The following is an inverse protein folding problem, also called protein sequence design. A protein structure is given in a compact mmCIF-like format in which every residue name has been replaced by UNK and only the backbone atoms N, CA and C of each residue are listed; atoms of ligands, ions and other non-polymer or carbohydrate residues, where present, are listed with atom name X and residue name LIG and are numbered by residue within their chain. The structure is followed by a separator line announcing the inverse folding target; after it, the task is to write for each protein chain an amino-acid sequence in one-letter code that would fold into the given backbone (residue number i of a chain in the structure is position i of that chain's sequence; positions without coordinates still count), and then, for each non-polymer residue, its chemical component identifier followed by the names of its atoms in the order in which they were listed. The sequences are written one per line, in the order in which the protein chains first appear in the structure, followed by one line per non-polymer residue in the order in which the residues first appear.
data_IF_295237660541
#
_entry.id   IF_295237660541
#
_cell.length_a   1.000
_cell.length_b   1.000
_cell.length_c   1.000
_cell.angle_alpha   90.00
_cell.angle_beta   90.00
_cell.angle_gamma   90.00
#
_symmetry.space_group_name_H-M   'P 1'
#
loop_
_entity.id
_entity.type
_entity.pdbx_description
1 polymer ?
#
# COMPACT_ATOMS: atom_id res chain seq x y z
N UNK A 1 1.36 7.47 -9.70
CA UNK A 1 0.73 6.37 -8.75
C UNK A 1 -0.62 6.89 -8.08
N UNK A 2 -2.13 6.67 -8.34
CA UNK A 2 -2.95 6.82 -7.61
C UNK A 2 -3.31 6.21 -6.63
N UNK A 3 -2.85 6.19 -5.43
CA UNK A 3 -2.86 5.51 -4.13
C UNK A 3 -3.52 6.10 -2.62
N UNK A 4 -3.95 5.24 -1.52
CA UNK A 4 -4.65 6.06 -0.27
C UNK A 4 -3.96 6.68 -0.15
N UNK A 5 -2.45 6.49 0.31
CA UNK A 5 -1.68 7.89 0.60
C UNK A 5 -1.55 8.74 -0.40
N UNK A 6 -1.94 9.14 -1.24
CA UNK A 6 -2.33 10.16 -2.60
C UNK A 6 -3.60 10.72 -2.27
N UNK A 7 -4.66 10.52 -2.18
CA UNK A 7 -5.86 10.38 -1.51
C UNK A 7 -6.08 11.19 -0.19
N UNK A 8 -4.86 10.44 0.46
CA UNK A 8 -5.45 11.26 1.89
C UNK A 8 -4.93 12.57 2.00
N UNK A 9 -3.19 12.57 1.14
CA UNK A 9 -2.67 14.48 1.10
C UNK A 9 -3.26 15.19 0.38
N UNK A 10 -4.17 14.68 -0.91
CA UNK A 10 -4.38 15.77 -1.88
C UNK A 10 -5.93 16.07 -0.85
N UNK A 11 -6.32 15.61 0.03
CA UNK A 11 -7.64 16.03 0.64
C UNK A 11 -7.37 16.97 2.04
N UNK A 12 -5.99 16.65 2.23
CA UNK A 12 -5.58 17.52 3.24
C UNK A 12 -4.61 19.13 3.23
N UNK A 13 -4.82 19.14 1.02
CA UNK A 13 -4.86 20.31 0.70
C UNK A 13 -2.97 20.24 -0.36
N UNK A 14 -1.99 19.13 0.54
CA UNK A 14 -0.72 19.06 -0.09
C UNK A 14 -0.42 17.61 -0.47
N UNK A 15 -1.01 17.40 -1.91
CA UNK A 15 -0.91 16.08 -2.99
C UNK A 15 0.84 15.67 -2.94
N UNK A 16 1.56 17.01 -3.04
CA UNK A 16 3.04 15.94 -2.76
C UNK A 16 3.49 15.62 -1.64
N UNK A 17 2.87 15.97 -0.44
CA UNK A 17 3.67 15.41 0.88
C UNK A 17 3.36 13.43 0.75
N UNK A 18 1.99 13.04 -0.06
CA UNK A 18 2.56 11.64 -0.19
C UNK A 18 3.46 11.01 -1.16
N UNK A 19 4.05 11.86 -1.55
CA UNK A 19 5.34 11.16 -2.48
C UNK A 19 6.40 10.50 -1.73
N UNK A 20 7.16 10.72 -0.32
CA UNK A 20 7.95 9.88 0.39
C UNK A 20 7.85 8.77 0.49
N UNK A 21 6.09 8.18 1.09
CA UNK A 21 5.37 7.03 1.05
C UNK A 21 5.25 6.26 -0.16
N UNK A 22 5.08 6.91 -1.13
CA UNK A 22 5.24 6.56 -2.60
C UNK A 22 6.88 5.83 -3.32
N UNK A 23 7.41 6.68 -3.04
CA UNK A 23 9.45 6.54 -3.02
C UNK A 23 9.26 4.93 -2.13
N UNK A 24 9.00 4.75 -1.10
CA UNK A 24 9.48 3.25 -0.68
C UNK A 24 9.02 2.75 -1.36
N UNK A 25 7.98 2.51 -1.76
CA UNK A 25 7.44 0.80 -2.48
C UNK A 25 8.47 1.46 -4.29
N UNK A 26 8.16 2.35 -4.34
CA UNK A 26 9.19 2.76 -5.86
C UNK A 26 10.64 2.17 -5.65
N UNK A 27 11.26 2.49 -4.98
CA UNK A 27 12.44 1.82 -4.45
C UNK A 27 12.77 0.34 -4.25
N UNK A 28 11.76 -0.05 -3.71
CA UNK A 28 11.84 -1.94 -3.83
C UNK A 28 11.37 -2.17 -5.45
N UNK A 29 10.91 -1.45 -6.31
CA UNK A 29 10.85 -1.91 -7.80
C UNK A 29 11.63 -1.65 -8.08
N UNK A 30 12.78 -0.40 -8.20
CA UNK A 30 14.27 -0.55 -8.63
C UNK A 30 15.09 -1.25 -8.10
N UNK A 31 15.47 -1.22 -6.74
CA UNK A 31 16.23 -1.87 -6.06
C UNK A 31 15.95 -3.65 -6.36
N UNK A 32 15.15 -4.29 -7.08
CA UNK A 32 14.48 -5.55 -7.27
C UNK A 32 14.86 -5.71 -8.77
N UNK A 33 14.29 -4.41 -9.47
CA UNK A 33 14.69 -4.01 -11.15
C UNK A 33 16.39 -3.85 -11.32
N UNK A 34 17.07 -4.02 -10.02
CA UNK A 34 19.07 -3.92 -10.44
C UNK A 34 19.24 -2.76 -10.57
N UNK A 35 18.91 -1.47 -10.36
CA UNK A 35 18.98 -0.63 -9.36
C UNK A 35 20.18 0.39 -8.18
N UNK A 36 20.34 -0.93 -7.97
CA UNK A 36 21.51 -0.88 -6.58
C UNK A 36 20.39 -0.55 -5.52
N UNK A 37 21.38 -0.46 -4.41
CA UNK A 37 20.80 -0.42 -2.86
C UNK A 37 20.12 1.01 -2.40
N UNK A 38 18.65 1.05 -2.34
CA UNK A 38 17.49 2.16 -2.30
C UNK A 38 17.65 2.44 -0.74
N UNK A 39 18.21 1.67 0.17
CA UNK A 39 17.93 2.27 1.92
C UNK A 39 18.06 3.73 2.26
N UNK A 40 18.92 4.23 1.46
CA UNK A 40 19.17 5.20 1.92
C UNK A 40 17.81 6.34 1.53
N UNK A 41 16.89 6.22 0.33
CA UNK A 41 15.68 6.89 0.19
C UNK A 41 14.71 6.06 0.98
N UNK A 42 14.60 4.91 1.21
CA UNK A 42 13.67 4.50 2.04
C UNK A 42 13.83 5.22 3.57
N UNK A 43 14.97 5.39 4.24
CA UNK A 43 15.14 5.58 5.11
C UNK A 43 14.57 7.30 5.40
N UNK A 44 15.61 8.34 4.34
CA UNK A 44 14.63 9.45 3.98
C UNK A 44 13.03 9.87 4.05
N UNK A 45 12.56 8.65 3.81
CA UNK A 45 10.89 9.00 3.50
C UNK A 45 10.34 9.15 4.86
N UNK A 46 10.83 8.20 6.01
CA UNK A 46 10.56 7.98 7.47
C UNK A 46 10.29 8.90 8.20
N UNK A 47 10.47 10.35 8.86
CA UNK A 47 9.83 11.26 9.01
C UNK A 47 8.47 11.32 8.51
N UNK A 48 8.45 11.86 6.99
CA UNK A 48 6.91 12.44 6.48
C UNK A 48 6.30 10.93 6.18
N UNK A 49 6.53 9.93 6.25
CA UNK A 49 5.64 8.81 6.71
C UNK A 49 4.91 8.97 7.97
N UNK A 50 5.73 9.19 9.26
CA UNK A 50 5.26 9.44 10.59
C UNK A 50 4.28 10.40 10.84
N UNK A 51 4.71 11.35 9.85
CA UNK A 51 3.96 12.74 9.91
C UNK A 51 2.27 12.35 9.44
N UNK A 52 2.73 11.96 8.22
CA UNK A 52 1.20 11.60 7.42
C UNK A 52 0.64 10.71 8.11
N UNK A 53 1.23 9.73 9.12
CA UNK A 53 0.11 8.89 10.17
C UNK A 53 -0.19 9.15 11.07
N UNK A 54 0.59 10.30 11.68
CA UNK A 54 -0.24 11.23 13.21
C UNK A 54 -1.33 12.06 12.40
N UNK A 55 -1.32 13.01 11.30
CA UNK A 55 -2.31 13.40 10.55
C UNK A 55 -3.25 12.63 10.43
N UNK A 56 -3.24 11.35 9.75
CA UNK A 56 -4.35 10.32 9.87
C UNK A 56 -5.23 10.14 11.04
N UNK A 57 -4.45 9.45 11.83
CA UNK A 57 -4.58 9.32 13.58
C UNK A 57 -5.44 10.09 13.94
N UNK A 58 -4.99 11.98 13.89
CA UNK A 58 -5.53 12.96 14.82
C UNK A 58 -7.10 13.24 14.00
N UNK A 59 -7.19 13.12 12.57
CA UNK A 59 -8.39 13.58 11.98
C UNK A 59 -9.52 12.75 12.27
N UNK A 60 -9.53 12.12 13.08
CA UNK A 60 -10.80 11.16 13.20
C UNK A 60 -12.06 11.30 12.63
N UNK A 61 -11.25 11.12 10.79
CA UNK A 61 -12.75 10.27 9.98
C UNK A 61 -12.65 8.74 9.98
N UNK A 62 -13.89 9.04 9.91
CA UNK A 62 -14.02 7.10 9.22
C UNK A 62 -12.86 6.40 8.74
N UNK A 63 -12.45 7.02 7.39
CA UNK A 63 -11.38 6.54 6.83
C UNK A 63 -9.94 6.20 7.39
N UNK A 64 -9.85 6.80 8.56
CA UNK A 64 -8.31 7.45 9.57
C UNK A 64 -7.48 6.05 9.53
N UNK A 65 -8.55 5.23 10.11
CA UNK A 65 -7.94 3.61 10.51
C UNK A 65 -7.22 2.97 8.93
N UNK A 66 -8.54 3.09 8.18
CA UNK A 66 -7.11 2.51 6.69
C UNK A 66 -6.16 2.89 6.36
N UNK A 67 -6.12 4.67 6.11
CA UNK A 67 -4.98 5.26 5.84
C UNK A 67 -3.86 4.98 6.61
N UNK A 68 -3.92 4.69 8.21
CA UNK A 68 -3.10 4.53 9.10
C UNK A 68 -2.54 2.81 8.98
N UNK A 69 -3.52 1.93 8.43
CA UNK A 69 -2.50 0.58 8.25
C UNK A 69 -1.99 0.58 6.93
N UNK A 70 -2.01 1.55 5.94
CA UNK A 70 -1.41 1.72 4.54
C UNK A 70 0.04 2.25 5.47
N UNK A 71 0.22 3.23 6.41
CA UNK A 71 1.26 4.14 6.17
C UNK A 71 2.03 3.01 7.55
N UNK A 72 1.51 2.14 8.20
CA UNK A 72 2.07 0.84 8.76
C UNK A 72 2.64 0.21 8.05
N UNK A 73 2.05 -0.20 6.90
CA UNK A 73 2.63 -1.25 5.90
C UNK A 73 3.70 -0.81 4.90
N UNK A 74 3.90 0.91 5.36
CA UNK A 74 4.99 1.68 4.56
C UNK A 74 5.98 1.54 4.97
N UNK A 75 5.99 1.86 6.24
CA UNK A 75 6.82 1.66 7.88
C UNK A 75 7.56 0.66 7.69
N UNK A 76 6.80 -0.74 7.79
CA UNK A 76 7.24 -1.68 7.54
C UNK A 76 8.47 -2.18 6.89
N UNK A 77 7.84 -1.86 5.04
CA UNK A 77 9.01 -1.37 3.87
C UNK A 77 10.07 -0.94 4.39
N UNK A 78 10.21 0.33 4.98
CA UNK A 78 11.32 0.88 5.94
C UNK A 78 12.14 0.16 6.40
N UNK A 79 11.37 -0.32 7.41
CA UNK A 79 12.39 -1.27 8.25
C UNK A 79 12.32 -2.78 7.80
N UNK A 80 12.73 -2.81 6.85
CA UNK A 80 12.79 -4.53 6.20
C UNK A 80 14.34 -4.56 6.44
N UNK A 81 14.84 -3.81 7.00
CA UNK A 81 16.66 -4.54 7.15
C UNK A 81 17.18 -4.45 8.38
N UNK A 82 15.96 -4.61 9.42
CA UNK A 82 16.44 -4.57 10.53
C UNK A 82 15.72 -6.32 10.73
N UNK A 83 14.55 -6.47 10.59
CA UNK A 83 14.19 -7.60 10.91
C UNK A 83 13.16 -8.00 9.58
N UNK A 84 13.62 -8.81 8.35
CA UNK A 84 12.85 -9.09 7.26
C UNK A 84 11.49 -9.55 7.78
N UNK A 85 11.35 -10.49 8.13
CA UNK A 85 10.85 -11.61 8.88
C UNK A 85 9.44 -11.18 9.56
N UNK A 86 9.79 -10.33 10.26
CA UNK A 86 8.83 -9.52 11.25
C UNK A 86 8.32 -8.34 10.43
N UNK A 87 9.22 -7.66 9.91
CA UNK A 87 8.82 -6.82 9.31
C UNK A 87 7.48 -6.82 7.72
N UNK A 88 7.91 -7.85 7.02
CA UNK A 88 7.05 -8.64 6.27
C UNK A 88 5.57 -8.68 6.50
N UNK A 89 5.71 -9.96 7.59
CA UNK A 89 4.56 -9.90 8.19
C UNK A 89 3.40 -8.75 9.00
N UNK A 90 4.35 -8.01 8.98
CA UNK A 90 3.82 -6.53 9.34
C UNK A 90 2.92 -5.84 8.31
N UNK A 91 3.85 -5.70 7.08
CA UNK A 91 2.96 -5.39 5.97
C UNK A 91 2.26 -6.13 5.75
N UNK A 92 2.35 -7.70 5.51
CA UNK A 92 1.08 -8.58 5.45
C UNK A 92 -0.26 -7.90 6.14
N UNK A 93 -0.14 -8.06 6.95
CA UNK A 93 -1.05 -7.99 8.10
C UNK A 93 -1.82 -6.46 7.94
N UNK A 94 -0.83 -5.10 7.67
CA UNK A 94 -1.34 -4.13 7.39
C UNK A 94 -2.46 -3.95 6.19
N UNK A 95 -1.94 -4.84 5.33
CA UNK A 95 -2.77 -4.35 3.61
C UNK A 95 -3.86 -5.23 4.19
N UNK A 96 -4.40 -6.36 5.40
CA UNK A 96 -5.38 -6.80 5.63
C UNK A 96 -6.04 -6.16 6.38
N UNK A 97 -5.45 -5.24 7.23
CA UNK A 97 -6.20 -4.48 7.83
C UNK A 97 -6.75 -3.68 7.17
N UNK A 98 -6.52 -2.88 6.02
CA UNK A 98 -7.21 -2.09 5.63
C UNK A 98 -8.37 -2.81 4.54
N UNK A 99 -8.14 -3.87 4.16
CA UNK A 99 -9.05 -4.73 3.70
C UNK A 99 -10.43 -5.15 4.79
N UNK A 100 -10.15 -4.99 5.84
CA UNK A 100 -10.74 -5.74 6.94
C UNK A 100 -11.64 -4.23 7.00
N UNK A 101 -11.12 -2.90 7.20
CA UNK A 101 -11.56 -1.92 7.07
C UNK A 101 -12.99 -1.31 6.48
N UNK A 102 -12.28 -1.61 5.27
CA UNK A 102 -13.70 -1.62 4.23
C UNK A 102 -14.86 -2.10 4.04
N UNK A 103 -14.27 -3.28 4.41
CA UNK A 103 -15.51 -4.51 4.79
C UNK A 103 -16.32 -4.25 6.20
N UNK A 104 -15.78 -3.62 7.07
CA UNK A 104 -16.58 -3.62 8.29
C UNK A 104 -17.43 -1.97 8.10
N UNK A 105 -17.02 -1.22 7.20
CA UNK A 105 -17.51 -0.16 6.73
C UNK A 105 -18.51 -0.44 5.48
N UNK A 106 -18.92 -1.40 5.24
CA UNK A 106 -20.03 -2.03 4.01
C UNK A 106 -19.65 -0.92 2.57
N UNK A 107 -18.48 -1.09 2.26
CA UNK A 107 -18.13 -0.59 1.34
C UNK A 107 -18.01 -1.63 0.27
N UNK A 108 -18.77 -1.53 -1.32
CA UNK A 108 -18.66 -2.49 -1.99
C UNK A 108 -17.72 -3.07 -2.75
N UNK A 109 -17.22 -4.71 -2.63
CA UNK A 109 -15.79 -5.31 -3.22
C UNK A 109 -15.83 -5.17 -4.07
N UNK A 110 -14.66 -4.81 -5.12
CA UNK A 110 -14.87 -5.50 -6.63
C UNK A 110 -15.95 -6.62 -6.69
N UNK A 111 -15.82 -6.68 -8.32
CA UNK A 111 -16.53 -7.43 -8.99
C UNK A 111 -15.99 -9.01 -9.13
N UNK A 112 -16.69 -9.66 -8.85
CA UNK A 112 -16.13 -11.62 -8.58
C UNK A 112 -15.74 -11.45 -7.05
N UNK A 113 -15.40 -10.44 -6.16
CA UNK A 113 -15.20 -10.66 -4.67
C UNK A 113 -16.56 -10.87 -3.43
N UNK A 114 -16.19 -11.62 -2.85
CA UNK A 114 -17.21 -12.09 -1.68
C UNK A 114 -17.31 -10.80 -0.78
N UNK A 115 -15.76 -9.99 -0.45
CA UNK A 115 -15.54 -9.17 0.52
C UNK A 115 -14.10 -8.65 -0.50
N UNK A 116 -13.70 -7.19 0.78
CA UNK A 116 -11.84 -6.97 0.24
C UNK A 116 -11.19 -8.00 0.96
N UNK A 117 -11.47 -8.34 1.93
CA UNK A 117 -10.19 -9.41 2.59
C UNK A 117 -10.41 -10.41 1.73
N UNK A 118 -11.65 -11.36 1.03
CA UNK A 118 -11.46 -11.96 0.04
C UNK A 118 -10.45 -11.94 -1.01
N UNK A 119 -10.57 -10.21 -1.92
CA UNK A 119 -10.00 -10.06 -2.90
C UNK A 119 -8.87 -9.76 -2.70
N UNK A 120 -8.52 -9.25 -1.24
CA UNK A 120 -6.62 -9.22 -0.68
C UNK A 120 -6.10 -10.64 -0.54
N UNK A 121 -7.30 -11.60 -0.02
CA UNK A 121 -6.13 -12.47 -0.02
C UNK A 121 -6.01 -13.52 -1.29
N UNK A 122 -7.15 -13.37 -1.98
CA UNK A 122 -6.67 -14.03 -3.46
C UNK A 122 -5.54 -13.06 -4.40
N UNK A 123 -5.55 -11.90 -4.25
CA UNK A 123 -4.67 -11.26 -5.03
C UNK A 123 -2.83 -11.77 -4.13
N UNK A 124 -3.00 -11.76 -2.90
CA UNK A 124 -1.93 -12.21 -2.25
C UNK A 124 -1.20 -13.50 -2.61
N UNK A 125 -2.04 -14.64 -2.48
CA UNK A 125 -2.14 -15.99 -2.94
C UNK A 125 -1.44 -15.73 -4.57
N UNK A 126 -2.35 -15.34 -5.40
CA UNK A 126 -1.77 -14.91 -6.78
C UNK A 126 -0.86 -14.06 -7.14
N UNK A 127 0.00 -13.40 -6.66
CA UNK A 127 1.07 -12.48 -6.51
C UNK A 127 2.51 -13.73 -5.68
N UNK A 128 1.82 -14.42 -4.94
CA UNK A 128 2.76 -15.43 -4.59
C UNK A 128 3.04 -16.84 -5.45
N UNK A 129 1.65 -17.39 -6.06
CA UNK A 129 2.04 -18.60 -6.96
C UNK A 129 2.94 -17.94 -7.96
N UNK A 130 2.57 -16.45 -8.37
CA UNK A 130 3.21 -15.96 -9.69
C UNK A 130 4.60 -15.66 -9.54
N UNK A 131 5.45 -15.49 -7.99
CA UNK A 131 6.52 -15.58 -7.65
C UNK A 131 7.02 -17.02 -7.94
N UNK A 132 6.73 -17.88 -7.07
CA UNK A 132 7.07 -19.01 -7.15
C UNK A 132 7.23 -20.27 -8.91
N UNK A 133 6.34 -19.16 -9.40
CA UNK A 133 6.45 -20.27 -11.03
C UNK A 133 7.76 -18.64 -11.46
N UNK A 134 7.89 -17.72 -11.19
CA UNK A 134 9.24 -16.95 -12.29
C UNK A 134 10.66 -17.50 -12.41
N UNK A 135 11.15 -16.85 -12.61
CA UNK A 135 12.90 -17.76 -13.47
C UNK A 135 13.31 -16.94 -11.56
N UNK A 136 14.78 -17.85 -12.22
CA UNK A 136 15.75 -17.38 -10.92
C UNK A 136 16.78 -17.23 -11.21
N UNK A 137 17.26 -15.94 -11.51
CA UNK A 137 17.15 -14.64 -11.00
C UNK A 137 15.81 -14.08 -12.27
N UNK A 138 14.39 -13.27 -10.91
CA UNK A 138 13.82 -12.83 -11.65
C UNK A 138 14.14 -11.41 -12.71
N UNK A 139 13.60 -11.88 -13.75
CA UNK A 139 13.39 -10.90 -15.12
C UNK A 139 12.91 -9.95 -14.82
N UNK A 140 13.53 -8.78 -15.58
CA UNK A 140 12.72 -7.52 -15.45
C UNK A 140 11.39 -7.19 -16.31
N UNK A 141 11.52 -8.35 -16.77
CA UNK A 141 9.60 -8.42 -17.75
C UNK A 141 8.79 -8.76 -16.33
N UNK A 142 8.92 -10.20 -15.94
CA UNK A 142 8.50 -11.06 -14.91
C UNK A 142 8.21 -9.54 -13.72
N UNK A 143 9.09 -9.07 -13.50
CA UNK A 143 9.33 -7.85 -12.05
C UNK A 143 8.30 -6.63 -12.71
N UNK A 144 8.09 -6.35 -13.80
CA UNK A 144 7.32 -5.24 -14.46
C UNK A 144 5.74 -5.93 -14.55
N UNK A 145 5.46 -6.91 -15.17
CA UNK A 145 4.12 -7.42 -14.76
C UNK A 145 3.79 -7.82 -13.74
N UNK A 146 4.41 -7.85 -12.28
CA UNK A 146 3.97 -8.14 -11.20
C UNK A 146 3.41 -6.48 -10.68
N UNK A 147 4.33 -5.98 -10.76
CA UNK A 147 3.95 -4.36 -11.12
C UNK A 147 3.10 -3.99 -11.05
N UNK A 148 2.99 -4.25 -12.57
CA UNK A 148 1.46 -3.64 -13.35
C UNK A 148 0.19 -4.73 -12.60
N UNK A 149 0.07 -5.52 -12.36
CA UNK A 149 -0.83 -6.04 -11.62
C UNK A 149 -1.18 -5.27 -10.19
N UNK A 150 -0.04 -5.34 -9.45
CA UNK A 150 -0.21 -5.39 -8.36
C UNK A 150 -0.90 -3.32 -8.29
N UNK A 151 -0.48 -2.95 -9.01
CA UNK A 151 -0.82 -1.31 -9.43
C UNK A 151 -2.34 -1.49 -9.91
N UNK A 152 -3.26 -2.18 -10.69
CA UNK A 152 -5.07 -2.83 -11.09
C UNK A 152 -4.97 -2.76 -9.63
N UNK A 153 -4.50 -3.80 -8.77
CA UNK A 153 -4.75 -3.98 -7.52
C UNK A 153 -5.27 -2.84 -6.71
N UNK A 154 -4.49 -2.02 -6.54
CA UNK A 154 -4.65 -0.78 -6.06
C UNK A 154 -4.99 0.57 -6.54
N UNK A 155 -5.61 0.40 -7.77
CA UNK A 155 -6.77 1.21 -8.14
C UNK A 155 -8.01 0.98 -7.66
N UNK A 156 -8.49 -0.39 -7.50
CA UNK A 156 -9.63 -0.84 -6.24
C UNK A 156 -9.85 -0.09 -5.15
N UNK A 157 -8.96 -0.16 -4.59
CA UNK A 157 -8.75 0.28 -2.96
C UNK A 157 -8.60 1.92 -3.03
N UNK A 158 -8.17 2.59 -4.16
CA UNK A 158 -8.03 3.87 -4.12
C UNK A 158 -9.50 4.56 -4.26
N UNK A 159 -9.88 3.78 -5.52
CA UNK A 159 -11.58 4.35 -5.91
C UNK A 159 -12.63 4.49 -5.04
N UNK A 160 -12.41 2.63 -3.82
CA UNK A 160 -13.66 2.63 -2.78
C UNK A 160 -13.27 3.93 -2.23
N UNK A 161 -12.26 4.35 -1.96
CA UNK A 161 -11.59 5.24 -0.79
C UNK A 161 -12.00 6.67 -1.30
N UNK A 162 -12.15 7.02 -2.55
CA UNK A 162 -12.04 7.97 -2.59
C UNK A 162 -14.07 8.20 -2.50
N UNK A 163 -14.58 7.05 -3.28
CA UNK A 163 -15.99 7.07 -2.59
C UNK A 163 -16.49 7.45 -1.29
N UNK A 164 -15.61 6.74 -0.15
CA UNK A 164 -15.92 6.81 0.91
C UNK A 164 -15.30 8.01 1.84
N UNK A 165 -14.38 8.53 1.45
CA UNK A 165 -13.96 9.93 1.75
C UNK A 165 -15.08 11.39 0.99
N UNK A 166 -15.68 10.83 0.48
CA UNK A 166 -16.75 12.23 -0.39
C UNK A 166 -18.26 11.80 0.05
N UNK A 167 -18.56 10.41 0.57
CA UNK A 167 -19.67 10.16 1.53
C UNK A 167 -19.61 10.88 2.99
N UNK A 168 -18.86 10.60 3.56
CA UNK A 168 -18.57 11.14 4.65
C UNK A 168 -18.22 12.81 4.93
N UNK A 169 -18.05 13.66 3.65
CA UNK A 169 -17.87 15.09 3.50
C UNK A 169 -19.30 15.67 3.89
N UNK A 170 -20.85 14.99 3.82
CA UNK A 170 -21.71 15.56 3.76
C UNK A 170 -22.74 15.20 4.60
#
# INVERSE_FOLDING_TARGET
MDTIVSLHAEMSGDAEDAYPAVQVVESFWRQYGGHGDESSTRRAARPKVEELRAAAENSRRPWARAVTAVLDAVQGLIDMEEDASRQLARVIGSTYTVALEFDQHGLPAPEGAISWFSFEAVGQAAAADQLWSMSNPISGQELFQLRIDAGSDAMHYHRALKEWMKSTAS
#
